data_IF_270721084002
#
_entry.id   IF_270721084002
#
_cell.length_a   1.000
_cell.length_b   1.000
_cell.length_c   1.000
_cell.angle_alpha   90.00
_cell.angle_beta   90.00
_cell.angle_gamma   90.00
#
_symmetry.space_group_name_H-M   'P 1'
#
loop_
_entity.id
_entity.type
_entity.pdbx_description
1 polymer ?
#
# COMPACT_ATOMS: atom_id res chain seq x y z
N UNK A 1 -8.78 5.69 -4.10
CA UNK A 1 -9.57 6.33 -4.87
C UNK A 1 -10.69 5.42 -5.70
N UNK A 2 -9.86 5.16 -6.89
CA UNK A 2 -10.30 3.69 -8.21
C UNK A 2 -10.55 2.81 -7.52
N UNK A 3 -10.37 2.34 -7.02
CA UNK A 3 -11.11 0.67 -6.73
C UNK A 3 -12.26 0.91 -5.59
N UNK A 4 -12.34 2.16 -4.81
CA UNK A 4 -13.65 2.16 -4.34
C UNK A 4 -14.55 2.65 -5.25
N UNK A 5 -14.59 3.80 -6.34
CA UNK A 5 -14.89 3.98 -7.66
C UNK A 5 -15.67 2.97 -8.18
N UNK A 6 -15.07 2.00 -8.72
CA UNK A 6 -15.22 1.05 -9.19
C UNK A 6 -15.95 -0.44 -8.71
N UNK A 7 -15.96 -0.74 -7.45
CA UNK A 7 -15.99 -1.89 -6.75
C UNK A 7 -17.48 -1.36 -6.34
N UNK A 8 -18.09 0.11 -5.47
CA UNK A 8 -19.07 0.25 -4.89
C UNK A 8 -19.88 1.35 -5.52
N UNK A 9 -19.63 1.39 -6.36
CA UNK A 9 -19.78 3.10 -7.83
C UNK A 9 -19.96 4.07 -6.32
N UNK A 10 -18.96 4.95 -5.70
CA UNK A 10 -18.67 5.48 -4.40
C UNK A 10 -17.61 6.32 -4.81
N UNK A 11 -18.28 7.56 -4.87
CA UNK A 11 -17.36 8.68 -5.18
C UNK A 11 -16.70 9.27 -3.60
N UNK A 12 -15.40 9.10 -3.31
CA UNK A 12 -14.68 9.10 -2.07
C UNK A 12 -14.09 10.56 -2.01
N UNK A 13 -13.41 11.78 -1.65
CA UNK A 13 -12.26 12.61 -1.67
C UNK A 13 -10.79 12.18 -1.10
N UNK A 14 -10.22 13.13 -1.46
CA UNK A 14 -8.61 12.45 -1.46
C UNK A 14 -8.13 12.37 0.33
N UNK A 15 -8.75 13.36 0.65
CA UNK A 15 -8.74 13.17 2.29
C UNK A 15 -9.35 11.90 2.88
N UNK A 16 -10.77 11.40 2.69
CA UNK A 16 -11.18 10.20 2.85
C UNK A 16 -10.47 8.71 2.29
N UNK A 17 -9.82 9.26 1.13
CA UNK A 17 -8.80 7.84 0.82
C UNK A 17 -7.85 7.90 1.53
N UNK A 18 -7.41 8.79 1.77
CA UNK A 18 -5.76 9.19 2.66
C UNK A 18 -5.83 8.34 3.78
N UNK A 19 -7.62 8.72 4.88
CA UNK A 19 -7.17 8.34 6.30
C UNK A 19 -7.82 6.72 5.84
N UNK A 20 -8.18 6.10 4.98
CA UNK A 20 -8.25 4.74 4.46
C UNK A 20 -6.95 4.09 4.77
N UNK A 21 -6.50 5.15 3.76
CA UNK A 21 -5.06 4.41 3.70
C UNK A 21 -3.98 4.02 5.07
N UNK A 22 -4.30 5.11 5.94
CA UNK A 22 -3.63 5.27 7.30
C UNK A 22 -4.29 4.05 8.24
N UNK A 23 -5.19 4.08 8.17
CA UNK A 23 -6.09 3.54 9.11
C UNK A 23 -6.35 1.80 8.74
N UNK A 24 -6.62 1.17 7.81
CA UNK A 24 -6.53 0.17 7.42
C UNK A 24 -5.75 -0.57 6.53
N UNK A 25 -4.78 0.49 5.68
CA UNK A 25 -4.46 -0.27 4.47
C UNK A 25 -2.56 -0.74 4.85
N UNK A 26 -2.14 -1.88 4.00
CA UNK A 26 -0.95 -2.64 4.44
C UNK A 26 -0.32 -2.98 3.07
N UNK A 27 0.63 -3.17 2.97
CA UNK A 27 1.51 -3.29 1.62
C UNK A 27 1.32 -5.31 1.48
N UNK A 28 0.57 -5.83 2.58
CA UNK A 28 0.60 -7.44 2.26
C UNK A 28 -1.04 -7.36 3.01
N UNK A 29 -1.59 -8.40 2.87
CA UNK A 29 -3.48 -8.74 3.47
C UNK A 29 -2.61 -9.17 5.39
N UNK A 30 -3.06 -8.07 5.51
CA UNK A 30 -3.27 -8.20 7.45
C UNK A 30 -3.73 -9.33 7.69
N UNK A 31 -3.09 -9.75 8.84
CA UNK A 31 -3.27 -11.57 10.03
C UNK A 31 -4.87 -11.04 10.07
N UNK A 32 -5.39 -9.70 10.78
CA UNK A 32 -6.74 -9.24 11.51
C UNK A 32 -7.42 -9.17 10.30
N UNK A 33 -8.70 -8.72 10.77
CA UNK A 33 -9.59 -7.74 9.76
C UNK A 33 -9.73 -6.68 10.03
N UNK A 34 -9.03 -5.79 10.42
CA UNK A 34 -9.22 -4.58 10.25
C UNK A 34 -10.43 -3.47 9.63
N UNK A 35 -11.55 -3.23 9.52
CA UNK A 35 -12.65 -2.78 9.20
C UNK A 35 -12.95 -1.31 9.52
N UNK A 36 -13.61 -0.54 8.47
CA UNK A 36 -13.98 1.08 8.68
C UNK A 36 -15.14 1.12 7.81
N UNK A 37 -15.92 1.94 8.41
CA UNK A 37 -16.92 2.73 7.88
C UNK A 37 -16.50 4.22 6.78
N UNK A 38 -16.88 4.37 5.55
CA UNK A 38 -16.47 5.51 4.59
C UNK A 38 -17.81 5.65 4.00
N UNK A 39 -17.63 7.36 4.04
CA UNK A 39 -18.85 7.80 3.26
C UNK A 39 -18.55 8.58 2.13
N UNK A 40 -19.11 8.62 1.27
CA UNK A 40 -18.70 9.17 0.25
C UNK A 40 -20.60 9.53 -0.92
N UNK A 41 -20.46 9.89 -1.89
CA UNK A 41 -21.18 9.82 -2.75
C UNK A 41 -21.45 8.77 -3.73
N UNK A 42 -22.94 8.48 -3.75
CA UNK A 42 -23.12 7.23 -4.50
C UNK A 42 -23.57 7.64 -6.24
N UNK A 43 -22.87 7.03 -7.23
CA UNK A 43 -22.12 7.48 -8.19
C UNK A 43 -24.07 7.25 -9.15
N UNK A 44 -24.50 6.58 -8.79
CA UNK A 44 -25.80 6.16 -9.54
C UNK A 44 -27.16 7.11 -9.03
N UNK A 45 -27.08 6.99 -7.47
CA UNK A 45 -28.21 7.80 -7.06
C UNK A 45 -28.01 9.68 -6.75
N UNK A 46 -26.53 9.81 -6.69
CA UNK A 46 -26.22 10.83 -6.59
C UNK A 46 -25.86 11.21 -4.57
N UNK A 47 -26.72 10.69 -4.10
CA UNK A 47 -27.17 10.65 -2.52
C UNK A 47 -25.83 10.19 -1.65
N UNK A 48 -25.41 11.12 -0.75
CA UNK A 48 -24.52 10.44 0.27
C UNK A 48 -25.19 8.87 0.68
N UNK A 49 -24.15 7.74 0.72
CA UNK A 49 -23.96 6.26 1.17
C UNK A 49 -23.25 6.21 2.27
N UNK A 50 -23.32 5.05 2.97
CA UNK A 50 -22.10 4.77 3.97
C UNK A 50 -21.76 2.91 3.28
N UNK A 51 -20.53 2.85 3.05
CA UNK A 51 -20.33 1.28 3.48
C UNK A 51 -19.39 0.88 4.28
N UNK A 52 -19.00 -0.26 4.41
CA UNK A 52 -17.84 -0.77 5.00
C UNK A 52 -17.14 -1.12 4.21
N UNK A 53 -15.83 -1.05 4.54
CA UNK A 53 -14.11 -1.55 3.73
C UNK A 53 -13.61 -2.44 5.06
N UNK A 54 -12.42 -3.30 4.21
CA UNK A 54 -11.95 -3.86 4.77
C UNK A 54 -10.65 -3.88 4.26
N UNK A 55 -9.70 -4.11 5.24
CA UNK A 55 -7.74 -4.14 5.43
C UNK A 55 -7.49 -4.92 3.78
N UNK A 56 -8.12 -6.05 4.21
CA UNK A 56 -8.40 -6.74 2.93
C UNK A 56 -8.12 -6.35 1.23
N UNK A 57 -9.34 -5.80 1.43
CA UNK A 57 -9.46 -5.16 0.05
C UNK A 57 -8.96 -4.14 -0.57
N UNK A 58 -8.74 -3.05 0.83
CA UNK A 58 -7.27 -2.03 1.00
C UNK A 58 -6.31 -2.62 0.07
N UNK A 59 -5.54 -3.41 0.91
CA UNK A 59 -4.57 -3.65 0.71
C UNK A 59 -4.31 -4.61 -0.98
N UNK A 60 -5.36 -5.19 -1.20
CA UNK A 60 -5.61 -5.71 -3.19
C UNK A 60 -5.69 -4.46 -3.56
N UNK A 61 -6.37 -3.34 -3.17
CA UNK A 61 -6.24 -2.29 -3.77
C UNK A 61 -5.05 -1.12 -3.96
N UNK A 62 -4.20 -1.74 -2.96
CA UNK A 62 -2.66 -0.81 -2.97
C UNK A 62 -1.69 -2.03 -3.60
N UNK A 63 -1.57 -3.59 -3.80
CA UNK A 63 -0.74 -4.15 -4.09
C UNK A 63 -0.35 -3.64 -5.54
N UNK A 64 -0.70 -3.58 -6.83
CA UNK A 64 -0.29 -2.92 -7.87
C UNK A 64 0.91 -1.60 -7.54
N UNK A 65 0.58 -0.88 -6.62
CA UNK A 65 1.17 0.20 -6.36
C UNK A 65 2.11 -0.06 -5.85
N UNK A 66 2.36 -0.59 -4.57
CA UNK A 66 3.06 -1.14 -3.58
C UNK A 66 4.12 -1.90 -4.72
N UNK A 67 4.10 -3.00 -5.66
CA UNK A 67 4.75 -4.00 -6.69
C UNK A 67 5.60 -2.74 -7.71
N UNK A 68 5.25 -1.43 -7.79
CA UNK A 68 5.74 -0.67 -8.53
C UNK A 68 6.98 -0.02 -7.69
N UNK A 69 6.70 -0.25 -6.17
CA UNK A 69 7.58 0.55 -5.61
C UNK A 69 8.85 -0.58 -5.83
N UNK A 70 8.54 -1.62 -5.06
CA UNK A 70 9.40 -2.80 -5.34
C UNK A 70 9.84 -3.03 -6.60
N UNK A 71 9.52 -3.28 -7.62
CA UNK A 71 10.39 -3.56 -8.90
C UNK A 71 11.72 -1.92 -9.22
N UNK A 72 10.76 -1.01 -8.08
CA UNK A 72 12.12 0.38 -8.92
C UNK A 72 13.04 -0.47 -7.91
N UNK A 73 13.06 -0.89 -6.83
CA UNK A 73 13.42 -1.08 -5.60
C UNK A 73 14.84 -2.35 -6.23
N UNK A 74 14.12 -3.40 -6.72
CA UNK A 74 14.91 -4.51 -7.39
C UNK A 74 15.74 -3.83 -8.49
N UNK A 75 15.39 -2.99 -9.61
CA UNK A 75 15.91 -2.65 -10.68
C UNK A 75 17.15 -1.53 -10.46
N UNK A 76 17.08 -1.06 -9.11
CA UNK A 76 18.08 -0.04 -8.39
C UNK A 76 19.36 -1.30 -7.53
N UNK A 77 18.57 -2.17 -7.35
CA UNK A 77 19.92 -3.14 -6.72
C UNK A 77 20.73 -4.14 -8.07
N UNK A 78 19.99 -4.47 -9.22
CA UNK A 78 20.57 -4.94 -10.15
C UNK A 78 21.45 -4.23 -11.15
N UNK A 79 21.31 -2.80 -10.75
CA UNK A 79 22.55 -2.30 -11.28
C UNK A 79 23.45 -1.49 -10.09
N UNK A 80 23.33 -2.23 -9.07
CA UNK A 80 24.81 -1.77 -8.21
C UNK A 80 25.53 -2.98 -8.56
N UNK A 81 27.00 -2.14 -8.33
CA UNK A 81 27.71 -2.74 -8.62
C UNK A 81 27.84 -4.18 -7.19
N UNK A 82 28.69 -5.23 -7.22
CA UNK A 82 28.91 -6.35 -6.30
C UNK A 82 29.40 -5.61 -5.01
N UNK A 83 30.42 -5.08 -5.07
CA UNK A 83 30.96 -4.65 -3.62
C UNK A 83 30.19 -3.80 -2.98
N UNK A 84 28.96 -3.30 -3.60
CA UNK A 84 28.17 -2.42 -2.77
C UNK A 84 26.80 -3.06 -2.64
N UNK A 85 26.57 -3.92 -3.48
CA UNK A 85 25.36 -4.97 -3.27
C UNK A 85 25.46 -5.83 -2.08
N UNK A 86 26.92 -6.29 -1.49
CA UNK A 86 27.35 -7.08 -0.63
C UNK A 86 27.39 -6.24 0.74
N UNK A 87 27.60 -4.96 1.08
CA UNK A 87 27.69 -3.53 2.12
C UNK A 87 26.04 -3.40 2.21
N UNK A 88 25.42 -3.61 1.29
CA UNK A 88 23.91 -3.37 1.54
C UNK A 88 23.29 -4.47 1.93
N UNK A 89 23.66 -6.10 1.70
CA UNK A 89 23.01 -7.28 2.10
C UNK A 89 23.23 -7.07 3.57
N UNK A 90 24.29 -6.74 4.54
CA UNK A 90 25.09 -6.34 5.72
C UNK A 90 24.29 -5.68 6.90
N UNK A 91 24.27 -4.61 5.76
CA UNK A 91 23.50 -2.99 6.69
C UNK A 91 22.10 -3.19 5.76
N UNK A 92 21.28 -3.70 5.57
CA UNK A 92 20.01 -3.30 5.05
C UNK A 92 19.42 -2.45 4.34
N UNK A 93 18.45 -2.18 3.74
CA UNK A 93 18.14 -0.81 3.11
C UNK A 93 16.65 0.24 4.29
N UNK A 94 17.36 0.91 4.27
CA UNK A 94 16.47 1.93 5.10
C UNK A 94 15.68 2.95 4.53
N UNK A 95 14.19 2.94 4.89
CA UNK A 95 13.10 3.27 4.82
C UNK A 95 13.12 4.73 4.90
N UNK A 96 12.25 5.48 4.16
CA UNK A 96 12.27 7.26 4.54
C UNK A 96 10.78 7.80 4.07
N UNK A 97 10.83 8.59 4.41
CA UNK A 97 9.31 9.74 4.14
C UNK A 97 7.75 9.18 4.59
N UNK A 98 6.99 9.54 4.42
CA UNK A 98 5.32 9.57 4.64
C UNK A 98 5.16 7.86 3.89
N UNK A 99 5.34 7.70 2.93
CA UNK A 99 4.96 6.35 2.24
C UNK A 99 5.78 5.28 3.05
N UNK A 100 7.16 5.05 3.91
CA UNK A 100 7.45 4.34 4.65
C UNK A 100 6.80 4.05 5.88
N UNK A 101 5.70 4.83 5.75
CA UNK A 101 4.56 4.59 7.45
C UNK A 101 3.83 3.32 6.87
N UNK A 102 3.54 2.98 5.73
CA UNK A 102 2.43 2.34 5.16
C UNK A 102 2.83 0.19 5.65
N UNK A 103 2.08 0.14 6.58
CA UNK A 103 2.00 -1.28 7.50
C UNK A 103 2.74 -2.07 6.46
N UNK A 104 3.67 -3.28 7.27
CA UNK A 104 4.14 -4.14 6.04
C UNK A 104 4.98 -4.16 4.63
N UNK A 105 5.19 -2.68 4.63
CA UNK A 105 5.85 -2.17 3.08
C UNK A 105 7.14 -2.75 3.48
N UNK A 106 8.35 -2.48 4.43
CA UNK A 106 9.24 -3.22 5.07
C UNK A 106 9.20 -4.72 4.50
N UNK A 107 8.25 -5.23 5.33
CA UNK A 107 8.47 -6.47 5.10
C UNK A 107 8.33 -6.80 3.81
N UNK A 108 7.21 -6.80 2.86
CA UNK A 108 7.18 -6.73 1.42
C UNK A 108 8.41 -6.99 0.51
N UNK A 109 9.25 -5.31 0.92
CA UNK A 109 10.01 -5.26 0.42
C UNK A 109 11.71 -6.38 0.65
N UNK A 110 11.49 -6.46 2.07
CA UNK A 110 12.47 -7.60 2.28
C UNK A 110 12.39 -8.42 1.83
N UNK A 111 11.25 -9.32 1.64
CA UNK A 111 11.05 -11.19 0.95
C UNK A 111 11.05 -10.65 -0.73
N UNK A 112 10.43 -9.61 -1.40
CA UNK A 112 11.09 -9.85 -2.64
C UNK A 112 12.40 -9.16 -2.69
N UNK A 113 13.11 -8.59 -2.27
CA UNK A 113 14.47 -8.05 -2.87
C UNK A 113 15.69 -9.11 -1.76
N UNK A 114 15.12 -10.02 -0.80
CA UNK A 114 15.89 -10.81 0.14
C UNK A 114 17.02 -10.22 0.56
N UNK A 115 17.09 -8.92 0.53
CA UNK A 115 17.68 -8.04 2.24
C UNK A 115 17.40 -7.35 3.25
N UNK A 116 17.83 -7.31 4.12
CA UNK A 116 17.10 -6.73 5.35
C UNK A 116 16.26 -4.86 5.21
N UNK A 117 15.54 -4.57 5.82
CA UNK A 117 14.57 -3.30 5.24
C UNK A 117 14.61 -3.15 6.69
#
# INVERSE_FOLDING_TARGET
>A
INYIRKTYNLMIGDRTAEAIKMEIGSAEAPEESDNMEIRGRDLLTGLPKTIEITGKEISNALRDTVFTIVEAVKSTLEKTPPELAADIMDRGIVLTGGGALLRNLDKVISEETKMPV
#
